data_IF_593812777996
#
_entry.id   IF_593812777996
#
_cell.length_a   1.000
_cell.length_b   1.000
_cell.length_c   1.000
_cell.angle_alpha   90.00
_cell.angle_beta   90.00
_cell.angle_gamma   90.00
#
_symmetry.space_group_name_H-M   'P 1'
#
loop_
_entity.id
_entity.type
_entity.pdbx_description
1 polymer ?
#
# COMPACT_ATOMS: atom_id res chain seq x y z
N UNK A 1 1.03 3.06 6.95
CA UNK A 1 2.05 2.68 7.84
C UNK A 1 2.11 3.22 8.55
N UNK A 2 2.50 3.21 10.04
CA UNK A 2 2.37 3.86 10.96
C UNK A 2 3.66 3.48 12.10
N UNK A 3 4.04 4.26 12.78
CA UNK A 3 5.60 3.89 13.23
C UNK A 3 5.41 4.42 14.90
N UNK A 4 6.20 3.70 15.39
CA UNK A 4 6.05 3.88 16.99
C UNK A 4 7.31 4.09 17.33
N UNK A 5 7.90 5.07 18.08
CA UNK A 5 9.56 5.54 17.83
C UNK A 5 9.68 6.22 19.44
N UNK A 6 11.07 5.65 19.96
CA UNK A 6 11.78 6.85 20.85
C UNK A 6 12.90 7.87 20.03
N UNK A 7 12.66 8.78 20.18
CA UNK A 7 14.06 9.39 19.94
C UNK A 7 13.94 10.76 20.21
N UNK A 8 15.49 11.88 20.15
CA UNK A 8 15.48 12.85 20.33
C UNK A 8 15.44 14.31 19.33
N UNK A 9 15.11 15.02 19.56
CA UNK A 9 14.52 16.06 18.66
C UNK A 9 15.67 16.34 17.49
N UNK A 10 15.48 16.27 16.30
CA UNK A 10 16.02 16.53 15.13
C UNK A 10 16.81 14.68 14.21
N UNK A 11 16.21 13.73 15.17
CA UNK A 11 16.37 12.22 14.85
C UNK A 11 15.83 11.96 13.49
N UNK A 12 16.43 11.24 12.51
CA UNK A 12 15.36 10.86 11.94
C UNK A 12 15.18 9.60 11.72
N UNK A 13 14.05 8.92 11.07
CA UNK A 13 13.40 8.14 10.12
C UNK A 13 13.45 8.31 8.98
N UNK A 14 13.79 7.06 8.13
CA UNK A 14 14.44 7.59 7.18
C UNK A 14 13.99 6.04 6.23
N UNK A 15 12.69 5.82 5.34
CA UNK A 15 12.80 4.59 5.19
C UNK A 15 12.37 4.37 3.50
N UNK A 16 12.76 3.67 3.04
CA UNK A 16 12.00 3.37 1.12
C UNK A 16 11.35 1.79 1.05
N UNK A 17 10.65 2.25 0.83
CA UNK A 17 9.71 1.28 -0.28
C UNK A 17 9.76 0.00 -1.29
N UNK A 18 9.69 -0.93 -1.54
CA UNK A 18 9.37 -2.23 -2.80
C UNK A 18 8.73 -3.14 -2.87
N UNK A 19 8.24 -3.59 -4.09
CA UNK A 19 7.43 -4.66 -3.91
C UNK A 19 8.28 -6.02 -4.70
N UNK A 20 9.46 -5.51 -5.00
CA UNK A 20 10.06 -6.86 -5.38
C UNK A 20 11.46 -6.63 -5.28
N UNK A 21 12.59 -7.44 -4.91
CA UNK A 21 13.55 -7.59 -4.72
C UNK A 21 14.20 -8.04 -6.43
N UNK A 22 15.53 -7.29 -6.63
CA UNK A 22 16.48 -7.85 -7.99
C UNK A 22 16.51 -9.38 -7.59
N UNK A 23 17.19 -9.85 -8.87
CA UNK A 23 17.60 -11.66 -9.05
C UNK A 23 19.14 -11.58 -7.78
N UNK A 24 19.71 -10.82 -7.87
CA UNK A 24 21.15 -11.32 -6.64
C UNK A 24 20.23 -10.53 -4.91
N UNK A 25 18.86 -10.32 -5.34
CA UNK A 25 18.16 -10.19 -3.72
C UNK A 25 18.58 -8.87 -3.36
N UNK A 26 18.68 -7.85 -4.26
CA UNK A 26 19.02 -6.34 -3.60
C UNK A 26 17.59 -5.73 -3.65
N UNK A 27 17.29 -4.81 -2.99
CA UNK A 27 16.36 -3.60 -2.57
C UNK A 27 16.05 -2.87 -4.19
N UNK A 28 14.92 -3.33 -5.16
CA UNK A 28 14.81 -2.88 -6.47
C UNK A 28 13.73 -1.98 -6.30
N UNK A 29 13.89 -0.71 -7.21
CA UNK A 29 12.85 0.35 -7.46
C UNK A 29 12.53 0.84 -8.68
N UNK A 30 13.47 0.68 -9.83
CA UNK A 30 13.02 0.62 -10.77
C UNK A 30 11.57 0.46 -11.48
N UNK A 31 10.82 -0.01 -10.89
CA UNK A 31 9.42 -0.81 -11.39
C UNK A 31 8.89 0.74 -10.77
N UNK A 32 9.18 1.73 -10.22
CA UNK A 32 8.55 2.87 -9.19
C UNK A 32 8.60 3.82 -10.34
N UNK A 33 9.37 4.00 -11.48
CA UNK A 33 9.69 4.97 -12.47
C UNK A 33 10.14 6.34 -11.82
N UNK A 34 9.45 7.26 -11.56
CA UNK A 34 9.74 8.56 -11.03
C UNK A 34 9.04 8.98 -9.38
N UNK A 35 8.52 7.42 -9.10
CA UNK A 35 7.53 8.05 -7.54
C UNK A 35 8.67 7.68 -6.52
N UNK A 36 8.67 8.76 -5.85
CA UNK A 36 9.54 9.01 -4.91
C UNK A 36 8.86 8.12 -3.49
N UNK A 37 8.59 6.79 -4.00
CA UNK A 37 8.37 5.82 -2.49
C UNK A 37 9.65 5.55 -1.32
N UNK A 38 9.17 6.87 -0.42
CA UNK A 38 9.82 7.34 0.88
C UNK A 38 9.35 8.05 2.30
N UNK A 39 9.42 7.57 2.81
CA UNK A 39 8.83 8.39 4.09
C UNK A 39 10.04 8.77 5.26
N UNK A 40 9.93 9.79 5.61
CA UNK A 40 11.00 11.14 5.78
C UNK A 40 10.01 11.57 7.03
N UNK A 41 10.90 11.49 8.32
CA UNK A 41 10.08 12.03 9.52
C UNK A 41 11.15 12.18 10.36
N UNK A 42 11.19 13.66 10.99
CA UNK A 42 11.94 14.02 11.78
C UNK A 42 11.02 13.84 13.39
N UNK A 43 11.77 13.58 14.33
CA UNK A 43 11.37 13.20 15.59
C UNK A 43 11.61 14.33 16.68
N UNK A 44 10.51 14.61 17.43
CA UNK A 44 10.40 15.17 18.94
C UNK A 44 11.29 14.91 19.52
N UNK A 45 11.39 14.93 21.04
CA UNK A 45 11.89 14.47 21.75
C UNK A 45 10.84 13.14 22.47
N UNK A 46 11.35 12.18 23.39
CA UNK A 46 10.90 11.46 24.22
C UNK A 46 10.09 9.88 22.93
N UNK A 47 9.03 9.39 23.38
CA UNK A 47 8.01 8.49 22.66
C UNK A 47 6.91 9.27 21.74
N UNK A 48 6.96 8.24 20.35
CA UNK A 48 5.74 9.12 19.86
C UNK A 48 5.47 8.31 18.47
N UNK A 49 4.17 8.48 18.14
CA UNK A 49 3.53 7.59 17.26
C UNK A 49 3.48 8.11 15.91
N UNK A 50 3.74 7.95 14.87
CA UNK A 50 3.45 9.39 13.60
C UNK A 50 3.04 7.79 12.17
N UNK A 51 1.97 8.59 12.22
CA UNK A 51 1.22 8.06 10.88
C UNK A 51 0.98 8.98 9.65
N UNK A 52 1.52 9.27 8.48
CA UNK A 52 1.04 9.95 7.83
C UNK A 52 -0.46 9.95 7.08
N UNK A 53 -1.20 10.65 6.87
CA UNK A 53 -2.37 11.40 6.25
C UNK A 53 -3.01 11.07 5.00
N UNK A 54 -1.89 12.14 4.38
CA UNK A 54 -2.03 11.92 2.92
C UNK A 54 -1.10 11.71 1.70
N UNK A 55 -0.69 10.30 2.08
CA UNK A 55 0.10 9.84 0.94
C UNK A 55 -0.03 8.04 1.62
N UNK A 56 0.61 7.30 0.82
CA UNK A 56 0.17 5.66 1.18
C UNK A 56 0.92 5.17 -0.14
N UNK A 57 1.31 3.84 0.24
CA UNK A 57 2.32 3.75 -0.82
C UNK A 57 2.45 1.94 -1.13
N UNK A 58 2.21 1.61 -2.41
CA UNK A 58 2.39 -0.27 -2.91
C UNK A 58 3.39 -0.46 -1.83
N UNK A 59 3.88 -1.33 -1.23
CA UNK A 59 4.73 -2.32 -1.32
C UNK A 59 4.47 -3.47 -0.24
N UNK A 60 5.98 -4.48 -0.45
CA UNK A 60 6.25 -6.04 0.24
C UNK A 60 7.66 -5.59 0.83
N UNK A 61 8.26 -5.00 0.66
CA UNK A 61 9.58 -4.51 1.56
C UNK A 61 9.95 -3.22 2.25
N UNK A 62 10.71 -2.67 3.25
CA UNK A 62 10.52 -1.80 3.64
C UNK A 62 12.10 -1.63 3.65
N UNK A 63 13.17 -0.52 3.80
CA UNK A 63 14.60 -0.65 3.50
C UNK A 63 14.76 0.41 4.93
N UNK A 64 14.90 0.54 5.90
CA UNK A 64 15.29 1.41 6.80
C UNK A 64 16.35 1.63 6.53
N UNK A 65 16.38 3.16 6.07
CA UNK A 65 17.75 3.80 5.67
C UNK A 65 18.47 4.87 6.42
N UNK A 66 17.56 4.93 7.65
CA UNK A 66 18.02 5.56 9.29
C UNK A 66 16.62 5.45 10.16
N UNK A 67 17.33 5.49 11.02
CA UNK A 67 16.29 4.77 12.37
C UNK A 67 17.15 6.30 13.68
N UNK A 68 16.29 6.31 14.68
CA UNK A 68 16.50 7.18 16.00
C UNK A 68 17.38 6.45 16.83
N UNK A 69 18.55 6.94 17.17
CA UNK A 69 19.40 6.50 17.90
C UNK A 69 20.36 5.12 17.28
N UNK A 70 19.89 4.72 16.22
CA UNK A 70 20.55 3.54 15.31
C UNK A 70 20.13 2.98 14.50
N UNK A 71 20.81 2.15 14.06
CA UNK A 71 19.77 1.18 13.00
C UNK A 71 19.68 -0.24 13.35
N UNK A 72 20.71 -0.32 14.62
CA UNK A 72 20.96 -1.31 15.56
C UNK A 72 19.67 -1.52 16.23
N UNK A 73 18.78 -0.41 16.53
CA UNK A 73 17.72 -0.11 17.37
C UNK A 73 16.66 -0.09 16.49
N UNK A 74 16.48 -0.82 15.32
CA UNK A 74 15.46 -1.25 14.64
C UNK A 74 14.44 -2.38 14.81
N UNK A 75 13.56 -2.32 15.61
CA UNK A 75 12.49 -3.98 16.11
C UNK A 75 11.53 -3.49 15.00
N UNK A 76 10.82 -5.03 15.16
CA UNK A 76 9.42 -5.16 14.09
C UNK A 76 8.20 -4.33 14.46
N UNK A 77 8.35 -4.34 15.94
CA UNK A 77 6.95 -3.44 16.76
C UNK A 77 6.88 -1.94 16.50
N UNK A 78 8.45 -1.42 16.22
CA UNK A 78 8.15 -0.21 15.24
C UNK A 78 7.36 0.06 14.36
N UNK A 79 7.28 -0.25 13.38
CA UNK A 79 5.97 -0.49 11.99
C UNK A 79 4.43 -1.13 12.48
N UNK A 80 3.92 -0.49 11.98
CA UNK A 80 2.43 -1.33 11.57
C UNK A 80 1.73 -1.12 10.32
N UNK A 81 2.17 -2.08 9.59
CA UNK A 81 1.76 -1.80 8.39
C UNK A 81 -0.24 -1.84 8.35
N UNK A 82 -0.64 -0.48 7.55
CA UNK A 82 -2.35 -0.25 7.51
C UNK A 82 -2.56 -0.43 6.29
N UNK A 83 -3.58 -1.25 5.78
CA UNK A 83 -4.02 -1.39 4.30
C UNK A 83 -5.12 -0.13 4.44
N UNK A 84 -5.25 0.38 3.34
CA UNK A 84 -6.06 1.88 2.73
C UNK A 84 -6.67 1.39 1.87
N UNK A 85 -8.14 1.44 1.82
CA UNK A 85 -8.73 1.54 0.88
C UNK A 85 -9.87 1.91 0.49
N UNK A 86 -11.48 2.27 -0.04
CA UNK A 86 -11.86 2.82 0.00
C UNK A 86 -13.07 1.79 0.28
N UNK A 87 -13.80 2.28 1.27
CA UNK A 87 -15.12 1.36 2.51
C UNK A 87 -15.81 0.56 1.41
N UNK A 88 -15.64 -0.38 1.11
CA UNK A 88 -16.95 -1.05 -0.03
C UNK A 88 -16.92 -2.45 1.27
N UNK A 89 -18.30 -2.77 1.16
CA UNK A 89 -18.79 -3.98 1.80
C UNK A 89 -18.40 -5.55 1.03
N UNK A 90 -17.93 -6.23 1.78
CA UNK A 90 -17.74 -7.87 0.92
C UNK A 90 -18.74 -8.34 0.70
N UNK A 91 -18.85 -8.89 -1.01
CA UNK A 91 -19.70 -9.48 -1.21
C UNK A 91 -19.87 -11.44 -1.41
N UNK A 92 -18.27 -10.86 -2.43
CA UNK A 92 -17.65 -12.28 -2.94
C UNK A 92 -17.11 -12.93 -1.89
N UNK A 93 -17.38 -14.16 -1.96
CA UNK A 93 -16.01 -15.44 -0.97
C UNK A 93 -16.63 -16.63 -2.29
N UNK A 94 -15.42 -17.27 -2.35
CA UNK A 94 -14.93 -18.75 -3.39
C UNK A 94 -14.52 -18.90 -2.36
N UNK A 95 -14.25 -20.48 -2.13
CA UNK A 95 -13.48 -21.94 -1.82
C UNK A 95 -13.84 -23.03 -1.90
N UNK A 96 -12.63 -23.48 -2.68
CA UNK A 96 -12.28 -25.19 -2.95
C UNK A 96 -11.57 -26.19 -2.57
N UNK A 97 -11.39 -26.63 -2.99
CA UNK A 97 -10.24 -28.11 -2.61
C UNK A 97 -9.09 -27.42 -2.78
N UNK A 98 -8.87 -26.45 -4.13
CA UNK A 98 -7.98 -26.03 -4.66
C UNK A 98 -7.38 -24.93 -4.14
N UNK A 99 -6.07 -25.55 -3.29
CA UNK A 99 -5.50 -23.79 -2.59
C UNK A 99 -4.89 -23.15 -3.41
N UNK A 100 -4.48 -23.48 -4.45
CA UNK A 100 -3.76 -22.32 -5.76
C UNK A 100 -4.83 -21.29 -6.14
N UNK A 101 -6.07 -22.15 -6.49
CA UNK A 101 -6.94 -21.26 -6.45
C UNK A 101 -7.54 -20.00 -5.98
N UNK A 102 -7.69 -20.82 -4.34
CA UNK A 102 -7.86 -19.83 -3.12
C UNK A 102 -6.75 -18.77 -2.75
N UNK A 103 -5.74 -19.49 -3.01
CA UNK A 103 -4.96 -18.14 -2.98
C UNK A 103 -4.72 -17.15 -4.37
N UNK A 104 -5.03 -17.55 -4.97
CA UNK A 104 -5.36 -16.55 -6.77
C UNK A 104 -6.60 -15.62 -6.16
N UNK A 105 -7.39 -16.14 -5.48
CA UNK A 105 -8.95 -15.28 -5.60
C UNK A 105 -8.69 -14.15 -4.14
N UNK A 106 -7.82 -14.58 -3.31
CA UNK A 106 -7.38 -13.79 -2.24
C UNK A 106 -6.15 -13.04 -2.49
N UNK A 107 -5.21 -13.27 -3.74
CA UNK A 107 -4.41 -12.19 -4.04
C UNK A 107 -5.30 -11.28 -4.67
N UNK A 108 -6.51 -11.77 -5.68
CA UNK A 108 -7.63 -10.57 -6.30
C UNK A 108 -8.17 -9.96 -5.49
N UNK A 109 -8.97 -10.30 -4.13
CA UNK A 109 -8.90 -9.21 -3.59
C UNK A 109 -8.36 -7.97 -2.68
N UNK A 110 -6.93 -8.77 -2.18
CA UNK A 110 -5.88 -7.47 -1.96
C UNK A 110 -5.23 -6.83 -3.10
N UNK A 111 -5.57 -6.80 -4.44
CA UNK A 111 -5.10 -6.38 -5.72
C UNK A 111 -6.24 -4.81 -6.23
N UNK A 112 -7.44 -5.85 -5.72
CA UNK A 112 -8.40 -4.92 -5.53
C UNK A 112 -8.75 -3.56 -5.20
N UNK A 113 -8.36 -4.22 -3.18
CA UNK A 113 -8.53 -3.33 -2.13
C UNK A 113 -6.98 -2.10 -2.35
N UNK A 114 -5.63 -2.71 -2.44
CA UNK A 114 -5.03 -1.68 -3.23
C UNK A 114 -4.85 -0.98 -4.01
N UNK A 115 -5.95 -1.01 -5.16
CA UNK A 115 -6.32 -0.49 -6.14
C UNK A 115 -7.21 0.38 -5.95
N UNK A 116 -8.09 0.36 -5.34
CA UNK A 116 -9.39 0.85 -4.65
C UNK A 116 -9.22 1.68 -3.67
N UNK A 117 -9.19 3.19 -4.09
CA UNK A 117 -8.44 4.15 -3.02
C UNK A 117 -8.92 5.11 -3.93
N UNK A 118 -10.09 5.69 -3.54
CA UNK A 118 -11.20 6.82 -3.97
C UNK A 118 -11.50 6.64 -5.52
N UNK A 119 -10.42 6.22 -6.57
CA UNK A 119 -10.52 5.85 -7.89
C UNK A 119 -10.29 4.44 -8.36
N UNK A 120 -10.61 4.13 -9.05
CA UNK A 120 -10.12 2.40 -9.53
C UNK A 120 -8.74 2.90 -10.04
N UNK A 121 -7.61 2.79 -9.19
CA UNK A 121 -6.14 2.81 -9.79
C UNK A 121 -5.83 1.80 -10.35
N UNK A 122 -4.74 1.59 -11.52
CA UNK A 122 -4.25 1.06 -12.36
C UNK A 122 -2.94 0.50 -11.86
N UNK A 123 -2.39 0.93 -10.88
CA UNK A 123 -1.52 0.22 -9.84
C UNK A 123 -1.34 1.05 -8.73
N UNK A 124 -1.10 0.68 -7.33
CA UNK A 124 -0.48 1.23 -6.17
C UNK A 124 0.71 1.43 -5.94
N UNK A 125 1.82 1.77 -6.35
CA UNK A 125 2.95 1.65 -5.92
C UNK A 125 3.53 2.91 -7.04
N UNK A 126 3.49 2.95 -8.37
CA UNK A 126 4.29 3.52 -9.25
C UNK A 126 3.76 5.10 -9.97
N UNK A 127 4.55 6.16 -10.12
CA UNK A 127 3.79 7.40 -10.74
C UNK A 127 2.91 7.89 -11.48
N UNK A 128 1.93 6.55 -11.88
CA UNK A 128 0.47 6.44 -12.32
C UNK A 128 -0.24 6.80 -11.59
N UNK A 129 -1.02 5.15 -11.09
CA UNK A 129 -1.76 5.55 -10.10
C UNK A 129 -3.36 6.60 -10.43
N UNK A 130 -3.82 6.18 -11.93
CA UNK A 130 -4.95 6.74 -12.28
C UNK A 130 -5.85 5.96 -12.72
N UNK A 131 -7.32 6.64 -12.51
CA UNK A 131 -8.28 6.11 -12.53
C UNK A 131 -9.03 5.82 -14.07
N UNK A 132 -7.69 5.02 -14.63
CA UNK A 132 -8.23 4.52 -16.46
C UNK A 132 -9.03 3.61 -16.89
N UNK A 133 -9.98 4.55 -17.55
CA UNK A 133 -11.34 3.68 -17.91
C UNK A 133 -11.51 2.52 -18.84
N UNK A 134 -10.19 2.37 -19.70
CA UNK A 134 -10.05 0.61 -20.59
C UNK A 134 -9.90 -0.09 -19.38
N UNK A 135 -8.81 -0.05 -18.05
CA UNK A 135 -8.93 -1.11 -16.75
C UNK A 135 -10.05 -1.00 -16.24
N UNK A 136 -10.62 -0.32 -15.54
CA UNK A 136 -12.11 -0.22 -15.47
C UNK A 136 -13.19 -0.74 -16.18
N UNK A 137 -13.21 -1.00 -17.03
CA UNK A 137 -14.20 -1.66 -17.91
C UNK A 137 -13.72 -3.25 -18.37
N UNK A 138 -12.56 -3.49 -17.88
CA UNK A 138 -12.28 -4.70 -17.79
C UNK A 138 -12.34 -5.37 -16.51
N UNK A 139 -12.40 -4.87 -15.39
CA UNK A 139 -12.65 -5.26 -14.33
C UNK A 139 -13.91 -4.78 -13.48
N UNK A 140 -14.71 -4.32 -13.62
CA UNK A 140 -15.59 -3.85 -13.08
C UNK A 140 -16.45 -5.19 -12.59
N UNK A 141 -16.67 -5.84 -13.63
CA UNK A 141 -17.49 -7.02 -13.28
C UNK A 141 -17.17 -8.02 -12.65
N UNK A 142 -16.01 -7.93 -12.05
CA UNK A 142 -15.10 -8.55 -11.09
C UNK A 142 -14.96 -7.99 -9.55
N UNK A 143 -15.31 -6.74 -10.04
CA UNK A 143 -15.29 -5.85 -8.88
C UNK A 143 -16.29 -5.79 -7.94
N UNK A 144 -17.64 -5.79 -8.93
CA UNK A 144 -18.81 -5.50 -7.99
C UNK A 144 -19.11 -7.19 -7.83
N UNK A 145 -18.42 -8.55 -8.31
CA UNK A 145 -18.85 -9.92 -7.75
C UNK A 145 -17.90 -9.94 -6.32
N UNK A 146 -16.85 -9.21 -6.02
CA UNK A 146 -16.09 -9.15 -4.73
C UNK A 146 -16.80 -8.20 -3.72
N UNK A 147 -17.02 -7.48 -4.36
CA UNK A 147 -17.38 -5.97 -3.53
C UNK A 147 -19.03 -5.31 -4.30
N UNK A 148 -19.18 -4.79 -2.82
CA UNK A 148 -20.77 -3.49 -2.99
C UNK A 148 -20.09 -2.29 -3.42
N UNK A 149 -19.50 -2.36 -4.77
CA UNK A 149 -18.86 -1.39 -5.50
C UNK A 149 -19.97 -0.38 -6.31
N UNK A 150 -21.02 -0.20 -5.87
CA UNK A 150 -21.75 0.48 -6.19
C UNK A 150 -21.72 1.93 -6.62
N UNK A 151 -21.66 2.21 -4.86
CA UNK A 151 -21.49 3.72 -4.18
C UNK A 151 -19.85 4.63 -5.29
N UNK A 152 -18.84 3.31 -4.91
CA UNK A 152 -17.33 3.70 -5.35
C UNK A 152 -17.63 3.96 -6.96
N UNK A 153 -18.16 3.23 -7.83
CA UNK A 153 -18.41 3.57 -9.08
C UNK A 153 -18.96 4.59 -9.62
N UNK A 154 -20.09 4.34 -8.94
CA UNK A 154 -21.37 5.67 -9.16
C UNK A 154 -20.41 6.89 -9.16
N UNK A 155 -19.63 7.29 -7.71
CA UNK A 155 -19.17 8.45 -7.94
C UNK A 155 -17.81 8.77 -8.89
N UNK A 156 -17.10 7.95 -9.12
CA UNK A 156 -15.51 7.69 -9.95
C UNK A 156 -16.75 7.77 -11.82
N UNK A 157 -17.27 7.68 -11.87
CA UNK A 157 -18.16 7.84 -13.33
C UNK A 157 -18.67 9.26 -13.21
N UNK A 158 -18.94 10.21 -11.91
CA UNK A 158 -19.82 11.44 -11.67
C UNK A 158 -18.09 12.51 -11.92
N UNK A 159 -16.93 11.91 -11.43
CA UNK A 159 -15.56 12.55 -11.97
C UNK A 159 -14.95 12.51 -13.36
N UNK A 160 -15.35 11.52 -14.09
CA UNK A 160 -15.06 12.12 -15.42
C UNK A 160 -15.74 12.94 -16.37
#
# INVERSE_FOLDING_TARGET
MESHLEGKAGEVLDLSFAEVMDKEGNFYTENYRSAKARYHYICRDGKQTYKPKLTFWGFRYIRVNAFPGGIDKVTLDAFTAIAVHSDMKRTGYLSCSNNSLNKLFSNIIWGQKGNFVDVPTDCPQRDERLGWTGDAQVFIRTACLNYDAEKFYTKWLADL
#
